data_IF_165987476620
#
_entry.id   IF_165987476620
#
_cell.length_a   1.000
_cell.length_b   1.000
_cell.length_c   1.000
_cell.angle_alpha   90.00
_cell.angle_beta   90.00
_cell.angle_gamma   90.00
#
_symmetry.space_group_name_H-M   'P 1'
#
loop_
_entity.id
_entity.type
_entity.pdbx_description
1 polymer ?
#
# COMPACT_ATOMS: atom_id res chain seq x y z
N UNK A 1 -12.30 29.25 -31.27
CA UNK A 1 -12.06 28.14 -30.08
C UNK A 1 -12.04 29.10 -28.25
N UNK A 2 -13.11 28.53 -27.51
CA UNK A 2 -13.25 29.34 -26.49
C UNK A 2 -13.16 28.10 -25.62
N UNK A 3 -12.49 28.42 -24.81
CA UNK A 3 -11.35 27.42 -23.77
C UNK A 3 -12.11 27.14 -22.01
N UNK A 4 -13.88 27.61 -22.50
CA UNK A 4 -14.20 28.11 -21.16
C UNK A 4 -14.79 27.23 -20.66
N UNK A 5 -14.83 26.52 -19.11
CA UNK A 5 -15.68 25.25 -18.95
C UNK A 5 -17.16 25.19 -18.00
N UNK A 6 -17.48 27.10 -18.42
CA UNK A 6 -18.23 27.31 -17.67
C UNK A 6 -19.64 27.89 -18.48
N UNK A 7 -19.59 27.23 -19.66
CA UNK A 7 -20.69 27.07 -20.39
C UNK A 7 -22.17 26.53 -20.65
N UNK A 8 -22.63 26.73 -19.61
CA UNK A 8 -23.58 25.78 -19.45
C UNK A 8 -24.79 26.15 -20.18
N UNK A 9 -25.26 24.85 -20.95
CA UNK A 9 -26.66 24.48 -21.52
C UNK A 9 -27.18 23.37 -20.80
N UNK A 10 -27.94 23.86 -19.95
CA UNK A 10 -29.06 22.99 -19.26
C UNK A 10 -29.63 22.51 -20.21
N UNK A 11 -29.84 21.39 -20.05
CA UNK A 11 -30.65 19.87 -20.47
C UNK A 11 -30.29 18.15 -20.66
N UNK A 12 -29.59 18.06 -19.51
CA UNK A 12 -30.01 16.64 -19.55
C UNK A 12 -29.55 16.27 -17.63
N UNK A 13 -29.95 17.35 -16.62
CA UNK A 13 -29.53 16.56 -15.46
C UNK A 13 -30.86 15.43 -15.17
N UNK A 14 -30.91 14.31 -16.19
CA UNK A 14 -31.86 13.53 -15.36
C UNK A 14 -30.71 12.74 -14.67
N UNK A 15 -31.22 12.61 -13.34
CA UNK A 15 -31.02 12.16 -12.28
C UNK A 15 -29.95 11.11 -12.44
N UNK A 16 -28.93 10.83 -12.22
CA UNK A 16 -27.55 10.05 -11.60
C UNK A 16 -27.73 10.26 -10.43
N UNK A 17 -29.10 10.00 -9.36
CA UNK A 17 -28.85 9.93 -8.26
C UNK A 17 -29.12 8.69 -7.93
N UNK A 18 -28.35 7.55 -8.68
CA UNK A 18 -27.80 6.27 -8.13
C UNK A 18 -27.39 6.27 -6.62
N UNK A 19 -28.19 6.01 -5.53
CA UNK A 19 -27.89 6.45 -4.24
C UNK A 19 -26.33 5.13 -4.28
N UNK A 20 -25.30 6.19 -3.97
CA UNK A 20 -23.89 5.64 -3.57
C UNK A 20 -23.98 5.38 -2.27
N UNK A 21 -24.13 4.10 -1.66
CA UNK A 21 -25.04 3.41 -0.88
C UNK A 21 -23.52 2.88 -0.35
N UNK A 22 -22.55 3.87 0.60
CA UNK A 22 -21.22 3.03 1.05
C UNK A 22 -22.15 1.83 2.64
N UNK A 23 -21.34 0.80 2.71
CA UNK A 23 -21.14 0.10 3.70
C UNK A 23 -19.95 -0.50 4.27
N UNK A 24 -19.96 -1.01 5.45
CA UNK A 24 -18.43 -1.59 5.79
C UNK A 24 -18.59 -3.09 5.32
N UNK A 25 -17.66 -3.93 5.06
CA UNK A 25 -17.72 -5.38 5.21
C UNK A 25 -16.50 -6.52 5.57
N UNK A 26 -16.27 -7.21 5.62
CA UNK A 26 -15.20 -8.10 5.85
C UNK A 26 -15.19 -8.73 4.73
N UNK A 27 -13.45 -8.92 4.52
CA UNK A 27 -13.04 -9.99 3.07
C UNK A 27 -12.89 -11.11 3.65
N UNK A 28 -13.77 -11.85 3.64
CA UNK A 28 -13.59 -13.24 3.70
C UNK A 28 -13.32 -14.29 2.98
N UNK A 29 -12.67 -13.91 2.03
CA UNK A 29 -11.29 -14.43 0.70
C UNK A 29 -10.60 -13.99 -0.50
N UNK A 30 -9.05 -13.76 0.01
CA UNK A 30 -8.60 -13.24 -1.14
C UNK A 30 -7.87 -14.58 -1.85
N UNK A 31 -7.94 -14.41 -3.62
CA UNK A 31 -7.35 -15.10 -3.68
C UNK A 31 -6.25 -15.40 -3.57
N UNK A 32 -5.39 -16.92 -3.89
CA UNK A 32 -4.27 -17.32 -4.05
C UNK A 32 -3.70 -17.01 -5.67
N UNK A 33 -2.77 -16.06 -5.56
CA UNK A 33 -1.92 -16.30 -7.12
C UNK A 33 -1.06 -17.55 -7.48
N UNK A 34 -1.58 -18.17 -7.98
CA UNK A 34 -0.94 -19.59 -8.40
C UNK A 34 -1.14 -19.37 -10.16
N UNK A 35 -1.39 -18.09 -10.86
CA UNK A 35 -1.30 -17.89 -11.65
C UNK A 35 -1.12 -16.69 -12.45
N UNK A 36 -0.47 -16.12 -13.49
CA UNK A 36 -0.11 -15.27 -14.14
C UNK A 36 -1.05 -14.38 -14.34
N UNK A 37 -2.67 -14.43 -14.05
CA UNK A 37 -3.57 -13.59 -13.94
C UNK A 37 -3.82 -12.59 -13.18
N UNK A 38 -3.88 -11.36 -13.64
CA UNK A 38 -4.23 -10.31 -12.66
C UNK A 38 -5.22 -10.07 -11.76
N UNK A 39 -5.51 -10.55 -10.48
CA UNK A 39 -6.22 -10.28 -9.50
C UNK A 39 -6.56 -8.92 -8.89
N UNK A 40 -7.66 -8.31 -9.30
CA UNK A 40 -8.48 -7.53 -8.64
C UNK A 40 -9.66 -7.51 -7.96
N UNK A 41 -9.62 -8.66 -7.63
CA UNK A 41 -11.51 -8.91 -6.65
C UNK A 41 -11.10 -10.00 -5.53
N UNK A 42 -11.89 -9.54 -4.61
CA UNK A 42 -11.81 -10.42 -3.01
C UNK A 42 -13.42 -10.79 -2.76
N UNK A 43 -13.41 -11.92 -2.32
CA UNK A 43 -14.97 -12.02 -1.11
C UNK A 43 -14.86 -11.42 -0.20
N UNK A 44 -16.19 -10.55 -0.54
CA UNK A 44 -16.82 -9.71 1.07
C UNK A 44 -18.21 -10.02 1.64
N UNK A 45 -18.44 -10.01 2.79
CA UNK A 45 -19.46 -9.93 3.22
C UNK A 45 -19.58 -8.84 4.29
N UNK A 46 -21.09 -9.06 4.18
CA UNK A 46 -21.86 -7.44 5.00
C UNK A 46 -23.32 -8.49 4.98
N UNK A 47 -24.13 -7.54 5.85
CA UNK A 47 -25.27 -7.46 6.20
C UNK A 47 -26.26 -7.67 5.15
N UNK A 48 -25.52 -6.74 4.21
CA UNK A 48 -26.36 -6.83 2.18
C UNK A 48 -26.03 -8.60 1.37
N UNK A 49 -24.92 -9.12 1.97
CA UNK A 49 -24.42 -9.75 1.30
C UNK A 49 -23.91 -11.02 2.16
N UNK A 50 -24.89 -11.70 2.89
CA UNK A 50 -24.86 -12.41 4.10
C UNK A 50 -23.89 -14.05 3.59
N UNK A 51 -23.87 -14.42 2.51
CA UNK A 51 -23.05 -15.38 1.86
C UNK A 51 -21.97 -15.32 1.29
N UNK A 52 -21.37 -13.94 1.17
CA UNK A 52 -20.14 -13.56 0.53
C UNK A 52 -20.62 -13.15 -0.71
N UNK A 53 -19.95 -12.21 -1.60
CA UNK A 53 -19.89 -11.72 -2.76
C UNK A 53 -18.56 -10.92 -3.22
N UNK A 54 -18.22 -11.28 -4.57
CA UNK A 54 -16.86 -10.98 -5.27
C UNK A 54 -17.36 -9.57 -5.53
N UNK A 55 -15.98 -9.21 -5.31
CA UNK A 55 -16.33 -7.25 -4.62
C UNK A 55 -14.61 -7.24 -5.63
N UNK A 56 -14.44 -5.93 -6.83
CA UNK A 56 -13.95 -5.21 -7.29
C UNK A 56 -13.16 -4.90 -6.38
N UNK A 57 -11.51 -4.53 -6.37
CA UNK A 57 -10.76 -3.98 -5.35
C UNK A 57 -10.23 -2.65 -6.60
N UNK A 58 -10.38 -1.14 -6.24
CA UNK A 58 -10.03 -0.47 -7.19
C UNK A 58 -8.81 0.25 -6.25
N UNK A 59 -7.63 0.04 -7.25
CA UNK A 59 -6.41 0.58 -6.58
C UNK A 59 -6.32 2.57 -6.58
N UNK A 60 -5.55 2.83 -5.52
CA UNK A 60 -5.63 4.16 -4.89
C UNK A 60 -5.18 5.30 -6.06
N UNK A 61 -3.93 4.62 -6.91
CA UNK A 61 -3.30 5.31 -8.18
C UNK A 61 -2.96 4.29 -8.91
N UNK A 62 -2.60 4.87 -10.69
CA UNK A 62 -2.14 3.74 -11.51
C UNK A 62 -0.78 3.21 -10.85
N UNK A 63 -0.95 1.84 -11.31
CA UNK A 63 0.31 1.72 -10.59
C UNK A 63 0.62 0.85 -9.83
N UNK A 64 -0.57 1.10 -8.54
CA UNK A 64 -0.66 0.74 -7.12
C UNK A 64 -1.44 -0.22 -7.51
N UNK A 65 -0.51 -1.35 -6.92
CA UNK A 65 -1.60 -2.78 -6.63
C UNK A 65 -1.73 -3.10 -5.14
N UNK A 66 -2.83 -3.73 -4.41
CA UNK A 66 -2.69 -3.80 -3.50
C UNK A 66 -4.20 -4.76 -3.21
N UNK A 67 -4.47 -5.91 -2.43
CA UNK A 67 -5.57 -6.79 -2.37
C UNK A 67 -5.89 -6.80 -0.57
N UNK A 68 -6.63 -6.33 -0.22
CA UNK A 68 -7.29 -6.31 1.18
C UNK A 68 -6.68 -8.23 1.90
N UNK A 69 -6.08 -8.65 2.81
CA UNK A 69 -6.02 -9.74 2.83
C UNK A 69 -7.31 -10.54 3.65
N UNK A 70 -7.57 -11.45 3.77
CA UNK A 70 -8.79 -12.26 5.03
C UNK A 70 -8.45 -11.79 6.01
N UNK A 71 -9.78 -11.17 6.44
CA UNK A 71 -10.28 -10.93 8.08
C UNK A 71 -10.03 -9.13 8.04
N UNK A 72 -10.20 -8.75 7.03
CA UNK A 72 -9.54 -7.14 6.91
C UNK A 72 -10.99 -6.40 6.72
N UNK A 73 -11.24 -5.30 7.27
CA UNK A 73 -12.48 -4.52 7.60
C UNK A 73 -12.39 -3.28 6.03
N UNK A 74 -12.74 -3.51 5.40
CA UNK A 74 -13.04 -2.69 3.87
C UNK A 74 -14.39 -1.90 3.90
N UNK A 75 -14.35 -0.92 3.68
CA UNK A 75 -15.07 0.30 3.10
C UNK A 75 -15.95 -0.21 1.37
N UNK A 76 -17.29 -0.80 1.39
CA UNK A 76 -17.93 -1.08 0.38
C UNK A 76 -18.49 0.20 -0.21
N UNK A 77 -18.32 0.02 -1.73
CA UNK A 77 -19.59 0.97 -2.44
C UNK A 77 -20.21 0.14 -3.50
N UNK A 78 -20.94 1.09 -4.38
CA UNK A 78 -21.52 -0.09 -5.33
C UNK A 78 -21.44 0.77 -6.71
N UNK A 79 -20.94 0.07 -7.88
CA UNK A 79 -20.92 0.61 -9.06
C UNK A 79 -22.42 0.47 -9.69
N UNK A 80 -23.23 -0.63 -9.56
CA UNK A 80 -24.61 -0.34 -10.05
C UNK A 80 -25.14 -1.26 -8.71
N UNK A 81 -26.56 -1.73 -8.88
CA UNK A 81 -27.81 -2.13 -7.61
C UNK A 81 -27.21 -2.89 -6.83
N UNK A 82 -25.79 -4.14 -7.60
CA UNK A 82 -25.48 -5.63 -6.95
C UNK A 82 -24.39 -5.70 -6.76
N UNK A 83 -23.04 -4.85 -7.47
CA UNK A 83 -22.26 -5.14 -7.73
C UNK A 83 -21.21 -4.53 -6.49
N UNK A 84 -20.65 -5.03 -5.71
CA UNK A 84 -19.90 -4.62 -4.83
C UNK A 84 -18.10 -4.18 -5.20
N UNK A 85 -17.86 -2.90 -4.51
CA UNK A 85 -16.33 -2.41 -5.05
C UNK A 85 -15.78 -2.32 -3.49
N UNK A 86 -14.47 -2.45 -3.46
CA UNK A 86 -14.03 -1.93 -2.51
C UNK A 86 -13.08 -0.85 -2.51
N UNK A 87 -13.55 -0.09 -1.94
CA UNK A 87 -12.71 1.27 -2.18
C UNK A 87 -11.63 1.51 -1.54
N UNK A 88 -11.51 0.90 -0.14
CA UNK A 88 -10.22 0.83 0.48
C UNK A 88 -10.41 0.32 2.18
N UNK A 89 -9.48 0.31 2.73
CA UNK A 89 -9.49 -0.37 4.25
C UNK A 89 -10.18 0.37 5.08
N UNK A 90 -11.15 0.05 5.69
CA UNK A 90 -12.33 0.53 7.00
C UNK A 90 -11.20 1.06 8.34
N UNK A 91 -10.44 2.19 8.59
CA UNK A 91 -10.62 2.29 10.35
C UNK A 91 -11.51 2.69 10.62
N UNK A 92 -11.90 2.11 11.90
CA UNK A 92 -13.14 2.40 12.99
C UNK A 92 -12.46 2.93 14.03
N UNK A 93 -13.04 3.81 14.96
CA UNK A 93 -12.32 4.67 15.83
C UNK A 93 -12.12 3.55 16.86
N UNK A 94 -10.70 3.64 17.63
CA UNK A 94 -9.58 2.60 18.05
C UNK A 94 -8.67 1.54 17.19
N UNK A 95 -9.09 1.84 15.63
CA UNK A 95 -8.11 1.45 15.24
C UNK A 95 -7.06 1.80 15.23
N UNK A 96 -5.68 0.81 14.95
CA UNK A 96 -4.39 1.55 15.09
C UNK A 96 -4.56 2.08 13.57
N UNK A 97 -3.78 3.28 13.33
CA UNK A 97 -3.68 4.38 12.01
C UNK A 97 -2.44 4.08 11.48
N UNK A 98 -1.22 4.59 10.68
CA UNK A 98 -0.31 4.96 10.76
C UNK A 98 -0.28 6.11 11.19
N UNK A 99 0.70 6.54 12.33
CA UNK A 99 1.06 8.07 12.46
C UNK A 99 1.75 8.82 10.87
N UNK A 100 1.18 9.67 10.40
CA UNK A 100 1.78 10.35 9.34
C UNK A 100 2.15 11.97 9.48
N UNK A 101 2.76 12.65 9.23
CA UNK A 101 3.24 14.35 8.56
C UNK A 101 2.60 14.56 7.42
N UNK A 102 1.75 15.43 7.10
CA UNK A 102 1.29 16.15 6.22
C UNK A 102 2.66 16.05 5.16
N UNK A 103 2.10 15.19 4.26
CA UNK A 103 3.14 15.19 2.88
C UNK A 103 3.82 14.18 2.97
N UNK A 104 4.23 13.31 4.16
CA UNK A 104 4.82 11.52 4.06
C UNK A 104 3.74 11.05 3.29
N UNK A 105 4.55 9.63 3.05
CA UNK A 105 4.03 8.08 2.23
C UNK A 105 4.15 7.23 3.33
N UNK A 106 3.28 6.40 3.56
CA UNK A 106 3.93 4.79 4.09
C UNK A 106 3.24 4.30 2.74
N UNK A 107 3.73 3.04 2.62
CA UNK A 107 3.99 1.53 2.07
C UNK A 107 4.08 0.15 3.31
N UNK A 108 3.32 0.26 3.74
CA UNK A 108 3.32 -1.01 4.99
C UNK A 108 2.74 -2.14 3.82
N UNK A 109 3.45 -3.54 4.93
CA UNK A 109 3.17 -4.83 4.48
C UNK A 109 1.99 -4.71 5.34
N UNK A 110 0.74 -5.65 4.53
CA UNK A 110 -0.91 -6.23 5.75
C UNK A 110 -0.40 -6.39 6.85
N UNK A 111 0.87 -6.99 7.04
CA UNK A 111 0.80 -8.37 8.56
C UNK A 111 1.86 -8.12 9.21
N UNK A 112 2.75 -7.24 8.76
CA UNK A 112 4.41 -7.61 9.85
C UNK A 112 4.78 -5.73 9.44
N UNK A 113 5.45 -5.45 10.06
CA UNK A 113 6.27 -3.95 10.44
C UNK A 113 6.57 -3.42 9.08
N UNK A 114 7.47 -4.34 7.99
CA UNK A 114 7.99 -3.97 6.95
C UNK A 114 7.21 -3.08 6.38
N UNK A 115 7.81 -1.96 5.86
CA UNK A 115 7.50 -0.53 5.31
C UNK A 115 8.62 -0.10 4.54
N UNK A 116 7.74 0.55 3.57
CA UNK A 116 8.51 2.20 2.90
C UNK A 116 7.96 3.42 3.59
N UNK A 117 8.88 3.98 3.97
CA UNK A 117 8.46 5.36 4.05
C UNK A 117 8.82 6.61 3.22
N UNK A 118 7.98 7.68 2.37
CA UNK A 118 8.40 8.52 2.16
C UNK A 118 8.23 9.53 2.91
N UNK A 119 9.55 10.30 3.52
CA UNK A 119 9.26 11.29 4.16
C UNK A 119 9.20 12.98 3.59
N UNK A 120 8.85 13.77 4.30
CA UNK A 120 8.21 15.01 3.78
C UNK A 120 9.78 16.24 3.28
N UNK A 121 10.63 15.51 3.42
CA UNK A 121 12.03 16.21 2.98
C UNK A 121 12.77 15.49 2.17
N UNK A 122 12.25 14.29 1.28
CA UNK A 122 12.35 13.76 0.13
C UNK A 122 13.50 12.42 0.57
N UNK A 123 13.44 11.94 1.60
CA UNK A 123 14.23 10.46 2.29
C UNK A 123 13.03 9.79 2.14
N UNK A 124 13.97 8.66 1.79
CA UNK A 124 13.10 7.00 1.93
C UNK A 124 13.41 6.73 3.27
N UNK A 125 12.98 5.57 4.25
CA UNK A 125 13.38 4.74 5.22
C UNK A 125 12.89 3.65 4.34
N UNK A 126 13.29 2.54 4.88
CA UNK A 126 12.80 1.20 4.12
C UNK A 126 13.05 0.30 5.83
N UNK A 127 12.00 -0.12 6.34
CA UNK A 127 11.73 -1.02 7.43
C UNK A 127 11.72 -2.41 6.98
N UNK A 128 12.42 -3.67 7.52
CA UNK A 128 11.91 -4.54 6.99
C UNK A 128 12.25 -5.93 7.88
N UNK A 129 11.47 -6.31 8.28
CA UNK A 129 11.36 -7.51 9.34
C UNK A 129 12.37 -8.67 8.77
N UNK A 130 11.92 -9.15 7.58
CA UNK A 130 13.00 -9.80 6.75
C UNK A 130 14.28 -8.87 5.84
N UNK A 131 15.36 -9.82 5.21
CA UNK A 131 16.33 -9.14 4.32
C UNK A 131 15.45 -8.15 3.57
N UNK A 132 16.17 -6.69 3.50
CA UNK A 132 15.60 -5.94 2.25
C UNK A 132 16.89 -6.19 1.12
N UNK A 133 16.38 -6.12 -0.20
CA UNK A 133 16.77 -6.41 -1.57
C UNK A 133 16.62 -5.16 -1.98
N UNK A 134 17.66 -4.29 -2.35
CA UNK A 134 17.30 -3.31 -3.27
C UNK A 134 17.72 -3.34 -5.26
N UNK A 135 17.34 -3.16 -5.88
CA UNK A 135 18.05 -3.71 -7.42
C UNK A 135 18.34 -5.04 -7.60
N UNK A 136 17.85 -6.27 -6.57
CA UNK A 136 18.51 -7.82 -6.49
C UNK A 136 20.00 -7.51 -6.13
N UNK A 137 20.56 -6.98 -5.09
CA UNK A 137 21.48 -7.18 -4.32
C UNK A 137 21.87 -8.34 -3.16
N UNK A 138 22.90 -8.53 -3.87
CA UNK A 138 23.16 -9.85 -3.14
C UNK A 138 24.71 -9.34 -1.82
N UNK A 139 24.69 -8.35 -1.62
CA UNK A 139 25.79 -7.99 -1.09
C UNK A 139 25.62 -6.55 0.09
N UNK A 140 25.76 -7.08 1.13
CA UNK A 140 25.63 -5.76 2.11
C UNK A 140 26.28 -4.87 2.03
N UNK A 141 25.83 -2.85 2.19
CA UNK A 141 26.35 -2.09 1.56
C UNK A 141 27.13 -1.82 3.30
N UNK A 142 28.31 -0.99 3.32
CA UNK A 142 29.22 -1.07 4.10
C UNK A 142 28.86 0.61 4.98
N UNK A 143 28.37 0.39 6.12
CA UNK A 143 28.22 1.01 6.87
C UNK A 143 29.05 2.05 7.55
N UNK A 144 30.49 1.50 7.98
CA UNK A 144 31.67 1.72 8.46
C UNK A 144 33.16 1.28 8.36
N UNK A 145 34.16 1.75 8.26
CA UNK A 145 35.10 1.36 8.01
C UNK A 145 36.19 1.76 8.78
N UNK A 146 36.94 0.89 10.06
CA UNK A 146 37.69 1.21 10.75
C UNK A 146 39.03 0.53 10.46
N UNK A 147 40.01 1.15 10.72
CA UNK A 147 41.54 1.33 10.40
C UNK A 147 42.69 0.96 11.64
N UNK A 148 43.05 -0.05 11.51
CA UNK A 148 44.17 0.04 12.62
C UNK A 148 45.45 0.44 12.19
N UNK A 149 46.47 1.31 13.05
CA UNK A 149 47.35 1.53 12.82
C UNK A 149 48.81 0.93 13.69
N UNK A 150 49.67 0.78 13.49
CA UNK A 150 50.93 0.38 13.78
C UNK A 150 51.57 1.91 14.05
N UNK A 151 52.39 1.68 15.44
CA UNK A 151 53.36 2.53 16.22
C UNK A 151 54.00 3.66 15.09
N UNK A 152 54.44 3.24 13.90
CA UNK A 152 55.02 4.15 12.63
C UNK A 152 53.61 5.12 11.91
N UNK A 153 52.60 4.86 12.22
CA UNK A 153 51.29 5.39 11.65
C UNK A 153 50.98 4.70 10.50
N UNK A 154 51.47 3.73 10.09
CA UNK A 154 51.03 2.80 8.64
C UNK A 154 49.49 2.03 9.59
N UNK A 155 48.77 1.76 8.59
CA UNK A 155 47.41 0.73 8.44
C UNK A 155 47.92 -0.52 8.42
N UNK A 156 47.58 -1.59 9.61
CA UNK A 156 48.03 -2.64 9.04
C UNK A 156 46.45 -4.09 9.37
N UNK A 157 45.30 -2.97 9.64
CA UNK A 157 44.29 -3.50 9.56
C UNK A 157 43.32 -3.04 9.10
N UNK A 158 42.11 -3.37 7.93
CA UNK A 158 40.82 -2.73 7.72
C UNK A 158 39.87 -3.72 7.98
N UNK A 159 38.86 -3.14 9.45
CA UNK A 159 37.62 -3.93 9.74
C UNK A 159 36.68 -3.16 8.89
N UNK A 160 35.45 -3.72 8.02
CA UNK A 160 34.22 -3.39 7.67
C UNK A 160 33.15 -3.79 8.35
N UNK A 161 32.57 -2.57 8.67
CA UNK A 161 31.04 -3.16 9.37
C UNK A 161 29.85 -3.06 8.07
N UNK A 162 29.03 -3.74 8.11
CA UNK A 162 28.22 -3.90 7.35
C UNK A 162 26.28 -4.01 7.64
N UNK A 163 25.14 -3.37 6.77
CA UNK A 163 24.61 -3.40 7.09
C UNK A 163 23.81 -4.63 7.40
N UNK A 164 22.94 -4.92 8.63
CA UNK A 164 22.56 -6.23 8.87
C UNK A 164 21.62 -7.01 7.86
N UNK A 165 20.92 -5.98 7.48
CA UNK A 165 19.61 -6.50 7.04
C UNK A 165 18.98 -6.00 5.14
N UNK A 166 20.02 -4.79 4.78
CA UNK A 166 19.97 -4.31 3.47
C UNK A 166 21.19 -5.35 2.80
N UNK A 167 20.60 -4.99 1.45
CA UNK A 167 21.15 -5.60 0.33
C UNK A 167 21.30 -5.09 -1.10
N UNK A 168 22.41 -4.45 -1.42
CA UNK A 168 22.81 -3.69 -2.88
C UNK A 168 23.55 -4.90 -3.52
#
# INVERSE_FOLDING_TARGET
MSTNPHRKTDRSQNRVADLVSTSVGRVTSTPSVDDDTPIHHVEVRNERYPEGKSAVVIPQAHGEGYLPPEGSTVLLTRIDRTTPVVVGPYYHAGSETPALEPGERVVSHPTSDARVKFHNDGAISIDGDEPVYINGGMRRPVVDVQTTTDADGHVIDITLERADNVYL
#
